data_IF_757386851891
#
_entry.id   IF_757386851891
#
_cell.length_a   1.000
_cell.length_b   1.000
_cell.length_c   1.000
_cell.angle_alpha   90.00
_cell.angle_beta   90.00
_cell.angle_gamma   90.00
#
_symmetry.space_group_name_H-M   'P 1'
#
loop_
_entity.id
_entity.type
_entity.pdbx_description
1 polymer ?
#
# COMPACT_ATOMS: atom_id res chain seq x y z
N UNK A 1 20.17 -18.38 -1.86
CA UNK A 1 20.43 -16.61 -1.67
C UNK A 1 19.56 -16.04 -0.72
N UNK A 2 20.01 -15.44 0.36
CA UNK A 2 18.72 -14.25 1.46
C UNK A 2 19.57 -13.21 0.79
N UNK A 3 18.03 -12.31 1.24
CA UNK A 3 18.03 -10.97 1.34
C UNK A 3 17.82 -10.33 2.76
N UNK A 4 18.28 -9.27 3.17
CA UNK A 4 17.94 -8.67 4.05
C UNK A 4 16.99 -7.24 4.01
N UNK A 5 16.36 -7.25 4.13
CA UNK A 5 15.46 -5.33 4.19
C UNK A 5 15.29 -4.95 6.06
N UNK A 6 15.71 -3.81 5.40
CA UNK A 6 15.77 -3.04 6.78
C UNK A 6 14.80 -1.50 6.45
N UNK A 7 13.36 -1.55 6.63
CA UNK A 7 12.89 -0.47 6.53
C UNK A 7 12.99 0.69 6.79
N UNK A 8 13.29 0.78 8.28
CA UNK A 8 13.69 2.12 8.73
C UNK A 8 15.50 2.68 8.24
N UNK A 9 16.28 1.82 7.87
CA UNK A 9 17.23 2.04 6.99
C UNK A 9 17.50 2.79 5.44
N UNK A 10 15.92 2.96 4.99
CA UNK A 10 15.36 3.09 4.09
C UNK A 10 14.74 4.69 4.17
N UNK A 11 15.04 5.87 3.02
CA UNK A 11 14.80 7.06 2.76
C UNK A 11 12.90 6.87 2.44
N UNK A 12 11.89 7.68 3.35
CA UNK A 12 10.76 8.23 2.47
C UNK A 12 10.47 8.75 0.99
N UNK A 13 9.95 8.20 0.27
CA UNK A 13 10.06 9.19 -1.11
C UNK A 13 8.31 9.38 -1.15
N UNK A 14 8.50 10.66 -1.77
CA UNK A 14 7.24 10.85 -2.51
C UNK A 14 7.23 10.95 -4.04
N UNK A 15 6.26 9.92 -4.36
CA UNK A 15 5.88 10.21 -5.98
C UNK A 15 4.97 11.04 -6.66
N UNK A 16 4.61 11.23 -7.57
CA UNK A 16 3.79 11.95 -7.48
C UNK A 16 2.88 11.13 -9.66
N UNK A 17 1.49 11.46 -9.30
CA UNK A 17 0.72 10.75 -10.11
C UNK A 17 0.59 11.75 -11.74
N UNK A 18 0.18 11.18 -12.88
CA UNK A 18 0.54 12.10 -13.90
C UNK A 18 -0.03 13.39 -14.01
N UNK A 19 -0.66 13.87 -13.37
CA UNK A 19 -1.28 15.47 -12.71
C UNK A 19 -0.14 15.84 -11.87
N UNK A 20 0.84 15.55 -11.21
CA UNK A 20 1.82 15.89 -10.73
C UNK A 20 1.46 16.32 -9.50
N UNK A 21 0.41 15.74 -8.64
CA UNK A 21 0.08 15.73 -7.57
C UNK A 21 1.31 14.25 -6.63
N UNK A 22 1.21 15.13 -5.49
CA UNK A 22 2.46 13.79 -4.63
C UNK A 22 1.27 12.93 -4.28
N UNK A 23 1.40 11.46 -4.02
CA UNK A 23 1.04 10.17 -3.54
C UNK A 23 1.51 10.12 -2.64
N UNK A 24 1.09 9.37 -1.86
CA UNK A 24 1.63 8.65 -0.34
C UNK A 24 2.80 8.96 -0.02
N UNK A 25 3.26 9.26 1.04
CA UNK A 25 4.74 8.20 1.55
C UNK A 25 5.06 7.05 0.99
N UNK A 26 6.22 6.73 0.61
CA UNK A 26 6.46 5.63 0.33
C UNK A 26 8.21 4.80 0.74
N UNK A 27 8.22 3.88 1.21
CA UNK A 27 9.96 3.55 0.88
C UNK A 27 9.77 1.87 0.16
N UNK A 28 10.51 1.66 -0.75
CA UNK A 28 10.77 1.17 -1.94
C UNK A 28 11.61 0.30 -1.01
N UNK A 29 11.10 -1.38 -0.84
CA UNK A 29 11.87 -2.13 0.15
C UNK A 29 12.67 -2.77 -1.08
N UNK A 30 11.78 -3.25 -2.49
CA UNK A 30 12.08 -4.33 -3.17
C UNK A 30 11.48 -3.93 -4.35
N UNK A 31 12.56 -3.33 -5.61
CA UNK A 31 12.51 -2.65 -6.32
C UNK A 31 12.56 -3.91 -7.73
N UNK A 32 11.74 -4.88 -7.44
CA UNK A 32 11.70 -6.30 -8.57
C UNK A 32 11.00 -6.83 -8.09
N UNK A 33 10.58 -7.66 -8.98
CA UNK A 33 9.33 -8.68 -8.62
C UNK A 33 9.76 -10.33 -7.35
N UNK A 34 8.97 -10.01 -7.10
CA UNK A 34 8.11 -8.90 -6.21
C UNK A 34 8.31 -8.16 -5.93
N UNK A 35 7.59 -6.93 -6.36
CA UNK A 35 7.86 -5.54 -5.33
C UNK A 35 7.47 -5.64 -3.85
N UNK A 36 7.99 -5.01 -3.06
CA UNK A 36 7.47 -4.79 -2.32
C UNK A 36 7.82 -3.08 -1.85
N UNK A 37 6.77 -2.65 -1.11
CA UNK A 37 6.70 -1.17 -0.82
C UNK A 37 6.30 -0.94 1.20
N UNK A 38 6.54 0.08 1.64
CA UNK A 38 5.96 0.59 2.50
C UNK A 38 5.17 1.66 2.41
N UNK A 39 3.73 1.77 2.49
CA UNK A 39 3.18 3.50 2.42
C UNK A 39 2.92 3.46 4.01
N UNK A 40 2.65 4.72 4.02
CA UNK A 40 2.00 5.73 5.14
C UNK A 40 1.11 6.23 5.09
N UNK A 41 -0.16 5.79 4.61
CA UNK A 41 -1.21 6.28 4.20
C UNK A 41 -1.69 7.48 5.76
N UNK A 42 -1.79 9.25 5.09
CA UNK A 42 -1.92 9.85 6.06
C UNK A 42 -3.56 10.14 6.85
N UNK A 43 -3.57 10.47 7.77
CA UNK A 43 -5.03 10.50 8.74
C UNK A 43 -5.83 11.20 7.90
N UNK A 44 -7.50 10.53 7.26
CA UNK A 44 -8.44 10.98 6.60
C UNK A 44 -8.01 10.83 4.97
N UNK A 45 -6.78 9.96 4.89
CA UNK A 45 -6.50 9.44 3.14
C UNK A 45 -8.34 8.35 2.70
N UNK A 46 -8.08 8.42 1.46
CA UNK A 46 -9.40 8.34 0.71
C UNK A 46 -8.56 8.25 -0.89
N UNK A 47 -9.39 6.87 -1.13
CA UNK A 47 -8.47 6.75 -2.30
C UNK A 47 -10.46 6.11 -2.88
N UNK A 48 -11.00 6.24 -3.91
CA UNK A 48 -11.76 5.84 -4.98
C UNK A 48 -10.99 4.31 -5.62
N UNK A 49 -12.61 3.65 -5.74
CA UNK A 49 -12.34 2.42 -6.68
C UNK A 49 -11.33 2.46 -7.69
N UNK A 50 -10.39 1.63 -7.47
CA UNK A 50 -9.34 1.07 -8.21
C UNK A 50 -9.07 -0.61 -8.64
N UNK A 51 -7.91 -0.99 -9.28
CA UNK A 51 -7.41 -1.86 -9.57
C UNK A 51 -6.13 -2.52 -10.08
N UNK A 52 -5.27 -3.42 -9.74
CA UNK A 52 -4.31 -3.17 -10.21
C UNK A 52 -3.77 -4.10 -11.10
N UNK A 53 -2.71 -4.23 -12.03
CA UNK A 53 -2.03 -4.99 -12.59
C UNK A 53 -1.72 -6.57 -12.25
N UNK A 54 -1.51 -6.54 -10.90
CA UNK A 54 -0.52 -8.20 -10.51
C UNK A 54 -1.55 -7.99 -9.18
N UNK A 55 -1.12 -9.15 -8.53
CA UNK A 55 -1.93 -9.51 -7.38
C UNK A 55 -1.17 -8.59 -6.24
N UNK A 56 -1.57 -8.63 -5.10
CA UNK A 56 -1.25 -7.79 -4.41
C UNK A 56 -1.85 -7.67 -2.68
N UNK A 57 -0.65 -8.01 -1.97
CA UNK A 57 -0.60 -8.54 -0.57
C UNK A 57 -0.45 -7.17 0.36
N UNK A 58 -1.54 -6.95 1.26
CA UNK A 58 -1.34 -5.67 1.99
C UNK A 58 -1.42 -6.50 3.70
N UNK A 59 0.11 -6.12 4.19
CA UNK A 59 -0.01 -5.81 5.74
C UNK A 59 -0.38 -4.87 6.15
N UNK A 60 -1.02 -5.18 7.15
CA UNK A 60 -0.92 -3.81 8.36
C UNK A 60 -0.25 -3.96 9.52
N UNK A 61 0.57 -2.45 9.30
CA UNK A 61 1.47 -2.53 10.39
C UNK A 61 1.23 -1.80 11.46
N UNK A 62 0.17 -0.64 11.21
CA UNK A 62 -0.35 0.23 12.15
C UNK A 62 -1.10 1.06 11.73
N UNK A 63 -2.05 1.37 12.91
CA UNK A 63 -3.12 2.09 12.56
C UNK A 63 -4.60 1.34 11.67
N UNK A 64 -5.40 1.92 11.33
CA UNK A 64 -6.26 1.18 10.60
C UNK A 64 -6.95 1.55 9.45
N UNK A 65 -7.39 0.35 8.39
CA UNK A 65 -7.72 0.74 6.99
C UNK A 65 -9.15 0.11 6.87
N UNK A 66 -9.65 1.10 6.04
CA UNK A 66 -11.10 0.37 5.88
C UNK A 66 -11.59 0.70 4.72
N UNK A 67 -12.09 -0.48 4.02
CA UNK A 67 -11.95 -0.75 2.27
C UNK A 67 -13.56 -1.17 1.67
N UNK A 68 -13.83 -0.06 1.29
CA UNK A 68 -15.63 -0.38 0.54
C UNK A 68 -16.56 -1.24 1.49
N UNK A 69 -16.97 -2.59 1.14
CA UNK A 69 -18.13 -2.99 1.81
C UNK A 69 -17.36 -4.12 2.51
N UNK A 70 -16.27 -4.30 2.75
CA UNK A 70 -15.07 -5.94 3.02
C UNK A 70 -14.92 -5.31 4.55
N UNK A 71 -14.75 -4.26 5.42
CA UNK A 71 -14.60 -4.19 6.47
C UNK A 71 -13.31 -3.34 6.48
N UNK A 72 -13.11 -3.37 7.91
CA UNK A 72 -12.08 -2.23 8.52
C UNK A 72 -10.54 -3.82 8.81
N UNK A 73 -9.02 -3.16 8.57
CA UNK A 73 -8.34 -4.04 8.61
C UNK A 73 -7.03 -3.41 9.73
N UNK A 74 -6.64 -4.18 10.52
CA UNK A 74 -6.09 -3.92 12.12
C UNK A 74 -4.51 -4.69 11.76
N UNK A 75 -3.78 -3.73 12.47
CA UNK A 75 -1.91 -4.52 12.75
C UNK A 75 -2.31 -6.15 13.18
N UNK A 76 -1.42 -6.32 11.87
CA UNK A 76 -1.15 -8.09 11.32
C UNK A 76 -2.40 -8.64 10.66
N UNK A 77 -3.24 -7.81 10.33
CA UNK A 77 -4.17 -8.22 9.53
C UNK A 77 -3.65 -8.27 7.79
N UNK A 78 -3.82 -9.29 6.91
CA UNK A 78 -3.29 -9.24 5.79
C UNK A 78 -4.45 -9.72 4.92
N UNK A 79 -4.45 -8.88 3.97
CA UNK A 79 -5.59 -8.80 2.73
C UNK A 79 -4.72 -9.25 1.28
N UNK A 80 -5.02 -10.17 0.63
CA UNK A 80 -4.91 -10.52 -0.51
C UNK A 80 -5.62 -10.07 -1.71
N UNK A 81 -5.21 -9.52 -2.48
CA UNK A 81 -6.17 -9.10 -3.80
C UNK A 81 -5.38 -9.37 -4.95
N UNK A 82 -6.54 -9.98 -5.92
CA UNK A 82 -6.09 -10.46 -7.17
C UNK A 82 -5.98 -9.47 -8.29
N UNK A 83 -5.16 -9.91 -9.49
CA UNK A 83 -4.67 -8.76 -10.53
C UNK A 83 -6.17 -8.73 -10.91
N UNK A 84 -6.49 -7.62 -11.26
CA UNK A 84 -7.48 -6.95 -12.03
C UNK A 84 -8.69 -6.91 -11.30
N UNK A 85 -8.72 -7.41 -9.79
CA UNK A 85 -10.37 -6.84 -9.00
C UNK A 85 -10.06 -5.65 -8.39
N UNK A 86 -10.98 -4.97 -9.02
CA UNK A 86 -11.65 -3.38 -8.79
C UNK A 86 -12.19 -3.55 -7.42
N UNK A 87 -11.25 -2.31 -6.21
CA UNK A 87 -11.49 -2.70 -4.77
C UNK A 87 -11.90 -0.85 -4.41
N UNK A 88 -12.31 -0.81 -3.17
CA UNK A 88 -12.44 0.96 -2.79
C UNK A 88 -14.27 0.95 -2.55
N UNK A 89 -13.80 2.30 -1.94
CA UNK A 89 -12.80 3.36 -1.44
C UNK A 89 -12.12 2.64 -0.32
N UNK A 90 -10.62 3.47 -0.32
CA UNK A 90 -9.93 3.05 0.75
C UNK A 90 -10.02 4.31 1.92
N UNK A 91 -9.86 4.20 2.48
CA UNK A 91 -10.28 5.00 3.87
C UNK A 91 -8.97 4.94 5.22
N UNK A 92 -8.27 5.66 5.51
CA UNK A 92 -7.07 5.56 6.64
C UNK A 92 -7.65 6.84 7.88
#
# INVERSE_FOLDING_TARGET
MTAHIRPHDLEWETFHDPHGRPTTPTRVLRDSEPFLIEADFPAHFHAGLHWHPHDTIYVITRGEMRIGDEGSFRPGDIRWVKAGHAYGPEEA
#
